data_IF_841069312173
#
_entry.id   IF_841069312173
#
_cell.length_a   1.000
_cell.length_b   1.000
_cell.length_c   1.000
_cell.angle_alpha   90.00
_cell.angle_beta   90.00
_cell.angle_gamma   90.00
#
_symmetry.space_group_name_H-M   'P 1'
#
loop_
_entity.id
_entity.type
_entity.pdbx_description
1 polymer ?
#
# COMPACT_ATOMS: atom_id res chain seq x y z
N UNK A 1 24.58 -1.63 -30.51
CA UNK A 1 25.27 -1.02 -29.07
C UNK A 1 24.10 -1.71 -28.16
N UNK A 2 24.83 -2.63 -27.22
CA UNK A 2 24.39 -3.21 -26.31
C UNK A 2 24.20 -2.53 -24.98
N UNK A 3 23.19 -1.52 -24.46
CA UNK A 3 23.35 -0.97 -23.66
C UNK A 3 21.99 -1.88 -22.51
N UNK A 4 21.88 -2.99 -22.09
CA UNK A 4 21.19 -3.38 -21.49
C UNK A 4 21.32 -3.19 -20.38
N UNK A 5 20.90 -2.02 -19.65
CA UNK A 5 20.81 -2.03 -18.12
C UNK A 5 19.93 -0.93 -18.22
N UNK A 6 18.77 -0.78 -17.70
CA UNK A 6 18.19 -0.60 -16.10
C UNK A 6 17.03 -1.47 -15.90
N UNK A 7 17.38 -2.20 -15.00
CA UNK A 7 16.81 -3.38 -14.78
C UNK A 7 15.28 -3.15 -13.27
N UNK A 8 15.29 -1.70 -13.23
CA UNK A 8 13.94 -1.45 -12.77
C UNK A 8 13.94 -0.23 -12.77
N UNK A 9 12.85 1.11 -13.44
CA UNK A 9 13.21 2.60 -13.47
C UNK A 9 13.28 3.16 -11.82
N UNK A 10 13.37 4.34 -12.09
CA UNK A 10 13.56 5.36 -10.77
C UNK A 10 12.16 5.48 -10.57
N UNK A 11 11.75 5.08 -9.59
CA UNK A 11 10.07 5.45 -8.76
C UNK A 11 10.40 7.18 -8.84
N UNK A 12 9.11 7.29 -9.56
CA UNK A 12 8.64 8.93 -9.45
C UNK A 12 8.40 9.56 -8.26
N UNK A 13 9.08 10.65 -8.12
CA UNK A 13 8.70 11.57 -7.20
C UNK A 13 7.26 11.79 -6.67
N UNK A 14 6.22 11.46 -7.23
CA UNK A 14 4.93 11.38 -7.50
C UNK A 14 4.17 10.24 -6.82
N UNK A 15 4.79 9.03 -6.45
CA UNK A 15 4.76 8.05 -5.89
C UNK A 15 5.22 7.89 -4.64
N UNK A 16 6.36 8.64 -4.56
CA UNK A 16 7.10 8.92 -3.06
C UNK A 16 6.15 9.93 -2.39
N UNK A 17 5.49 11.10 -2.71
CA UNK A 17 4.79 12.09 -2.31
C UNK A 17 3.08 11.62 -1.90
N UNK A 18 2.80 10.03 -2.61
CA UNK A 18 1.53 9.36 -2.08
C UNK A 18 1.51 8.66 -0.91
N UNK A 19 3.14 8.63 0.01
CA UNK A 19 3.21 8.07 0.82
C UNK A 19 2.72 8.94 2.21
N UNK A 20 1.66 8.28 3.00
CA UNK A 20 1.42 8.56 4.28
C UNK A 20 2.00 7.63 5.66
N UNK A 21 2.85 7.86 6.59
CA UNK A 21 3.02 7.21 7.46
C UNK A 21 1.21 6.92 8.93
N UNK A 22 1.70 5.80 9.42
CA UNK A 22 0.67 5.65 10.24
C UNK A 22 1.67 5.46 11.95
N UNK A 23 0.26 6.16 13.02
CA UNK A 23 0.98 6.24 14.42
C UNK A 23 -0.21 5.76 14.80
N UNK A 24 0.38 5.30 16.13
CA UNK A 24 -0.74 5.31 17.50
C UNK A 24 -1.43 6.24 18.47
N UNK A 25 -0.61 7.43 18.05
CA UNK A 25 -1.15 8.73 18.47
C UNK A 25 0.14 9.84 18.20
N UNK A 26 -0.60 10.80 18.37
CA UNK A 26 0.39 12.13 18.28
C UNK A 26 1.70 12.05 18.81
N UNK A 27 2.21 11.48 19.66
CA UNK A 27 3.36 11.67 20.68
C UNK A 27 3.87 10.79 19.71
N UNK A 28 3.97 9.54 19.32
CA UNK A 28 4.23 8.36 18.52
C UNK A 28 4.82 8.98 17.46
N UNK A 29 4.08 9.35 16.52
CA UNK A 29 4.18 10.36 15.24
C UNK A 29 5.46 11.19 15.49
N UNK A 30 5.67 11.89 16.29
CA UNK A 30 6.66 13.00 16.60
C UNK A 30 8.10 12.70 17.26
N UNK A 31 7.99 11.47 17.95
CA UNK A 31 8.93 10.89 18.46
C UNK A 31 10.04 10.86 17.58
N UNK A 32 11.55 10.14 18.09
CA UNK A 32 12.87 9.33 17.20
C UNK A 32 12.38 7.92 17.60
N UNK A 33 12.06 6.82 16.74
CA UNK A 33 12.23 5.85 16.43
C UNK A 33 13.86 5.03 16.57
N UNK A 34 13.68 3.94 17.47
CA UNK A 34 15.35 3.53 17.61
C UNK A 34 15.49 2.45 17.33
N UNK A 35 16.35 1.36 17.20
CA UNK A 35 16.62 0.38 16.49
C UNK A 35 16.11 -0.79 17.53
N UNK A 36 15.88 -0.20 19.17
CA UNK A 36 15.70 -1.03 20.01
C UNK A 36 13.90 -0.47 20.51
N UNK A 37 13.55 -0.04 20.14
CA UNK A 37 12.08 0.90 19.86
C UNK A 37 12.24 0.99 18.57
N UNK A 38 11.49 0.87 17.41
CA UNK A 38 11.27 1.02 16.04
C UNK A 38 9.74 2.11 16.37
N UNK A 39 8.69 1.51 17.17
CA UNK A 39 7.75 1.88 17.31
C UNK A 39 6.73 0.82 16.47
N UNK A 40 5.25 1.26 16.40
CA UNK A 40 3.80 0.29 15.80
C UNK A 40 3.40 1.46 14.60
N UNK A 41 2.80 0.84 13.98
CA UNK A 41 2.22 1.25 12.85
C UNK A 41 2.28 1.14 11.15
N UNK A 42 2.58 1.57 10.56
CA UNK A 42 2.00 1.14 9.05
C UNK A 42 2.48 2.17 8.05
N UNK A 43 1.92 1.91 7.16
CA UNK A 43 2.15 2.62 5.20
C UNK A 43 0.46 3.19 5.18
N UNK A 44 0.31 4.05 4.67
CA UNK A 44 -1.08 4.73 3.93
C UNK A 44 -0.77 5.40 2.35
N UNK A 45 -1.10 5.33 1.84
CA UNK A 45 -1.01 6.23 0.46
C UNK A 45 -2.51 6.83 -0.14
N UNK A 46 -2.32 8.01 -0.57
CA UNK A 46 -3.17 9.02 -1.17
C UNK A 46 -3.76 8.93 -2.13
N UNK A 47 -5.03 8.47 -2.28
CA UNK A 47 -5.31 8.18 -3.69
C UNK A 47 -6.69 9.18 -3.85
N UNK A 48 -7.17 9.66 -5.14
CA UNK A 48 -8.30 10.64 -5.71
C UNK A 48 -9.56 9.90 -6.52
N UNK A 49 -10.75 9.80 -5.71
CA UNK A 49 -11.66 9.40 -6.96
C UNK A 49 -12.55 10.82 -6.75
N UNK A 50 -12.94 10.66 -8.72
CA UNK A 50 -14.11 11.10 -9.08
C UNK A 50 -15.31 11.33 -8.55
N UNK A 51 -15.84 12.49 -8.26
CA UNK A 51 -17.08 12.87 -8.12
C UNK A 51 -18.17 12.52 -9.08
N UNK A 52 -18.72 11.14 -8.85
CA UNK A 52 -19.78 11.13 -10.33
C UNK A 52 -20.82 11.87 -10.32
N UNK A 53 -21.21 12.30 -11.53
CA UNK A 53 -22.46 12.85 -11.96
C UNK A 53 -22.72 13.77 -11.39
N UNK A 54 -21.20 14.29 -11.00
CA UNK A 54 -21.71 16.01 -10.36
C UNK A 54 -21.64 16.97 -11.72
N UNK A 55 -22.04 18.29 -11.18
CA UNK A 55 -21.79 19.44 -12.31
C UNK A 55 -20.36 19.57 -12.72
N UNK A 56 -19.54 19.45 -11.72
CA UNK A 56 -18.30 19.46 -12.48
C UNK A 56 -17.31 18.29 -11.78
N UNK A 57 -17.07 17.70 -13.58
CA UNK A 57 -16.48 16.30 -13.65
C UNK A 57 -15.17 16.16 -12.96
N UNK A 58 -14.34 17.99 -12.24
CA UNK A 58 -12.63 18.20 -12.16
C UNK A 58 -12.72 17.59 -10.41
N UNK A 59 -14.23 17.79 -10.13
CA UNK A 59 -14.09 17.42 -8.65
C UNK A 59 -13.88 16.15 -8.19
N UNK A 60 -12.78 15.56 -7.01
CA UNK A 60 -11.80 14.77 -6.98
C UNK A 60 -12.35 14.90 -5.19
N UNK A 61 -12.34 13.53 -4.36
CA UNK A 61 -12.29 13.60 -3.27
C UNK A 61 -10.99 12.46 -2.85
N UNK A 62 -10.08 13.00 -2.14
CA UNK A 62 -8.87 12.35 -1.44
C UNK A 62 -9.31 11.85 -0.52
N UNK A 63 -8.43 10.55 -0.33
CA UNK A 63 -8.48 8.98 0.63
C UNK A 63 -7.45 8.92 0.71
N UNK A 64 -7.00 8.66 2.25
CA UNK A 64 -6.00 7.67 3.07
C UNK A 64 -6.33 6.09 2.25
N UNK A 65 -5.79 5.40 2.25
CA UNK A 65 -5.79 4.22 1.75
C UNK A 65 -4.59 3.18 2.82
N UNK A 66 -4.66 2.33 3.51
CA UNK A 66 -4.27 1.65 4.30
C UNK A 66 -4.65 0.17 4.86
N UNK A 67 -4.35 -0.73 5.40
CA UNK A 67 -5.18 -2.11 5.73
C UNK A 67 -5.96 -1.69 7.16
N UNK A 68 -6.86 -2.57 6.91
CA UNK A 68 -8.01 -2.68 8.52
C UNK A 68 -6.66 -3.02 9.58
N UNK A 69 -6.19 -3.69 10.00
CA UNK A 69 -5.76 -4.14 10.89
C UNK A 69 -4.41 -2.87 11.60
N UNK A 70 -4.10 -2.26 10.53
CA UNK A 70 -3.15 -0.83 11.21
C UNK A 70 -4.35 0.01 12.11
N UNK A 71 -5.03 0.46 11.30
CA UNK A 71 -5.86 1.27 11.92
C UNK A 71 -7.06 0.68 13.21
N UNK A 72 -7.24 -0.21 12.86
CA UNK A 72 -8.46 -1.47 13.59
C UNK A 72 -8.13 -1.31 15.14
N UNK A 73 -8.72 -2.33 15.80
CA UNK A 73 -8.01 -2.74 16.93
C UNK A 73 -6.47 -3.58 16.96
N UNK A 74 -6.10 -4.06 16.17
CA UNK A 74 -5.15 -4.83 16.48
C UNK A 74 -3.30 -4.39 16.35
N UNK A 75 -3.74 -3.17 15.28
CA UNK A 75 -2.77 -2.20 15.25
C UNK A 75 -2.95 -0.73 16.08
N UNK A 76 -4.06 -0.50 16.15
CA UNK A 76 -4.38 0.37 16.83
C UNK A 76 -3.28 1.80 16.24
N UNK A 77 -3.24 2.18 15.12
CA UNK A 77 -2.71 3.18 14.65
C UNK A 77 -3.32 4.53 13.56
N UNK A 78 -4.53 4.88 13.80
CA UNK A 78 -4.88 5.65 12.82
C UNK A 78 -4.00 7.13 12.80
N UNK A 79 -3.47 7.71 13.83
CA UNK A 79 -2.98 8.90 13.00
C UNK A 79 -1.90 9.07 12.24
N UNK A 80 -2.49 10.07 11.45
CA UNK A 80 -1.60 10.05 10.07
C UNK A 80 -0.02 11.35 10.01
N UNK A 81 1.09 11.13 9.77
CA UNK A 81 2.12 11.95 9.57
C UNK A 81 2.25 12.07 7.77
N UNK A 82 2.45 13.29 7.34
CA UNK A 82 2.24 13.51 5.99
C UNK A 82 3.81 14.81 5.90
N UNK A 83 4.64 14.97 5.05
CA UNK A 83 5.43 15.96 4.65
C UNK A 83 4.67 17.15 4.12
N UNK A 84 5.34 18.13 4.52
CA UNK A 84 5.23 19.21 4.27
C UNK A 84 5.65 20.09 3.54
N UNK A 85 5.55 21.15 2.45
CA UNK A 85 6.79 22.19 1.77
C UNK A 85 8.07 22.54 1.73
N UNK A 86 7.61 23.13 3.47
CA UNK A 86 9.02 23.74 3.79
C UNK A 86 9.87 22.41 4.21
N UNK A 87 9.79 21.29 4.30
CA UNK A 87 10.65 20.15 4.94
C UNK A 87 10.73 19.67 5.83
N UNK A 88 9.32 19.71 6.22
CA UNK A 88 9.56 19.01 7.81
C UNK A 88 7.61 18.14 7.64
N UNK A 89 7.29 17.65 8.56
CA UNK A 89 5.96 16.94 8.46
C UNK A 89 4.82 17.52 9.34
N UNK A 90 3.55 17.35 9.00
CA UNK A 90 2.31 17.92 9.94
C UNK A 90 2.01 16.43 10.44
N UNK A 91 1.34 16.06 11.41
CA UNK A 91 0.45 15.10 11.94
C UNK A 91 -1.16 15.59 12.08
N UNK A 92 -1.73 15.10 11.49
CA UNK A 92 -3.35 14.17 11.27
C UNK A 92 -3.87 13.42 12.66
N UNK A 93 -4.58 14.37 13.38
CA UNK A 93 -4.99 13.66 14.86
C UNK A 93 -6.24 12.57 14.53
N UNK A 94 -6.09 12.00 13.55
CA UNK A 94 -7.16 10.65 13.20
C UNK A 94 -7.65 9.77 14.17
N UNK A 95 -8.60 9.68 14.26
CA UNK A 95 -9.15 8.24 15.68
C UNK A 95 -9.55 7.40 14.52
N UNK A 96 -9.67 6.40 15.38
CA UNK A 96 -10.31 5.24 14.85
C UNK A 96 -11.45 5.34 14.12
N UNK A 97 -12.26 6.08 14.85
CA UNK A 97 -14.00 6.47 14.11
C UNK A 97 -13.75 7.23 12.76
N UNK A 98 -12.60 7.92 12.21
CA UNK A 98 -12.15 8.88 10.82
C UNK A 98 -12.14 7.70 10.10
N UNK A 99 -11.74 5.87 10.31
CA UNK A 99 -11.10 5.28 9.21
C UNK A 99 -12.83 4.27 8.88
N UNK A 100 -12.98 4.35 7.79
CA UNK A 100 -13.79 3.44 7.25
C UNK A 100 -13.48 2.33 6.51
N UNK A 101 -13.95 0.85 7.50
CA UNK A 101 -13.36 -0.34 6.96
C UNK A 101 -14.09 -1.39 6.08
N UNK A 102 -13.22 -1.97 5.20
CA UNK A 102 -14.43 -2.78 4.02
C UNK A 102 -15.36 -3.28 4.80
N UNK A 103 -15.92 -3.30 4.08
CA UNK A 103 -17.79 -3.96 4.69
C UNK A 103 -17.42 -5.53 4.17
N UNK A 104 -17.06 -6.09 3.12
CA UNK A 104 -16.82 -7.85 3.03
C UNK A 104 -15.32 -7.90 4.00
N UNK A 105 -14.80 -7.75 5.22
CA UNK A 105 -13.94 -7.64 5.69
C UNK A 105 -12.65 -8.17 4.71
N UNK A 106 -12.19 -7.54 3.90
CA UNK A 106 -11.39 -7.41 3.28
C UNK A 106 -10.20 -6.59 3.81
N UNK A 107 -8.67 -6.81 4.14
CA UNK A 107 -7.94 -6.17 5.09
C UNK A 107 -7.40 -4.60 4.33
N UNK A 108 -8.43 -4.31 4.38
CA UNK A 108 -8.75 -2.59 3.67
C UNK A 108 -9.30 -2.02 4.81
N UNK A 109 -8.67 -0.20 4.88
CA UNK A 109 -9.61 0.58 5.40
C UNK A 109 -9.15 2.28 5.03
N UNK A 110 -9.99 3.22 4.94
CA UNK A 110 -10.14 4.52 4.35
C UNK A 110 -10.20 5.08 4.94
N UNK A 111 -9.37 6.51 4.83
CA UNK A 111 -10.29 7.41 5.44
C UNK A 111 -10.01 8.68 5.07
N UNK A 112 -11.41 9.70 4.81
CA UNK A 112 -11.36 10.75 3.61
C UNK A 112 -10.64 11.70 4.18
N UNK A 113 -10.12 12.62 3.67
CA UNK A 113 -8.89 13.95 4.19
C UNK A 113 -9.03 14.95 2.96
N UNK A 114 -9.07 15.85 4.35
CA UNK A 114 -8.82 17.48 3.56
C UNK A 114 -7.05 17.85 3.67
N UNK A 115 -7.18 17.58 2.10
CA UNK A 115 -5.06 18.12 2.61
C UNK A 115 -5.03 19.64 1.84
N UNK A 116 -4.79 20.54 2.43
CA UNK A 116 -4.06 22.13 2.01
C UNK A 116 -2.84 21.99 1.06
N UNK A 117 -3.44 22.09 -0.10
CA UNK A 117 -1.73 22.30 -0.85
C UNK A 117 -0.84 23.39 -0.89
N UNK A 118 -1.04 24.85 0.18
CA UNK A 118 -0.24 24.96 0.70
C UNK A 118 0.48 24.76 1.41
N UNK A 119 0.21 23.88 2.35
CA UNK A 119 0.92 23.16 3.71
C UNK A 119 1.25 22.06 3.42
N UNK A 120 0.74 21.24 3.06
CA UNK A 120 1.12 20.10 2.34
C UNK A 120 2.19 19.55 1.39
N UNK A 121 2.79 18.81 1.15
CA UNK A 121 3.61 17.75 0.18
C UNK A 121 3.35 17.03 -0.25
N UNK A 122 2.08 16.48 -1.11
CA UNK A 122 2.05 15.35 -1.40
C UNK A 122 1.34 15.29 -3.10
N UNK A 123 0.81 14.53 -3.58
CA UNK A 123 0.46 13.48 -5.00
C UNK A 123 -0.56 12.85 -4.23
N UNK A 124 -1.52 12.94 -5.02
CA UNK A 124 -2.38 11.67 -4.77
C UNK A 124 -2.41 10.86 -6.34
N UNK A 125 -3.04 9.57 -6.06
CA UNK A 125 -3.11 8.68 -7.22
C UNK A 125 -4.34 8.76 -7.57
N UNK A 126 -4.78 9.42 -9.08
CA UNK A 126 -6.36 9.15 -9.39
C UNK A 126 -6.50 7.51 -9.45
N UNK A 127 -7.48 7.48 -8.95
CA UNK A 127 -7.72 5.87 -8.39
C UNK A 127 -8.15 4.71 -9.68
N UNK A 128 -8.82 5.79 -10.57
CA UNK A 128 -9.46 4.97 -11.93
C UNK A 128 -8.36 5.01 -12.69
N UNK A 129 -7.19 5.88 -12.99
CA UNK A 129 -6.04 5.84 -13.58
C UNK A 129 -5.02 4.72 -12.54
N UNK A 130 -4.88 4.60 -11.96
CA UNK A 130 -3.61 3.93 -11.03
C UNK A 130 -4.18 2.35 -10.68
N UNK A 131 -5.44 1.83 -10.58
CA UNK A 131 -5.76 0.95 -9.71
C UNK A 131 -6.37 0.20 -10.88
N UNK A 132 -5.03 -1.34 -11.20
CA UNK A 132 -5.47 -2.54 -12.18
C UNK A 132 -6.76 -3.53 -11.99
N UNK A 133 -7.49 -3.66 -13.12
CA UNK A 133 -7.88 -4.52 -12.48
C UNK A 133 -7.90 -5.97 -13.38
N UNK A 134 -8.51 -7.06 -13.05
CA UNK A 134 -8.47 -8.16 -13.26
C UNK A 134 -7.92 -8.85 -14.84
N UNK A 135 -9.07 -7.31 -15.86
CA UNK A 135 -9.42 -7.72 -17.01
C UNK A 135 -7.92 -7.05 -17.78
N UNK A 136 -7.40 -6.21 -17.10
CA UNK A 136 -6.20 -5.81 -17.38
C UNK A 136 -5.03 -6.37 -17.31
N UNK A 137 -4.93 -6.41 -16.11
CA UNK A 137 -3.81 -8.27 -15.82
C UNK A 137 -3.96 -9.37 -17.07
N UNK A 138 -5.48 -9.84 -17.49
CA UNK A 138 -4.91 -10.59 -18.52
C UNK A 138 -4.89 -10.41 -19.91
N UNK A 139 -5.23 -9.47 -19.95
CA UNK A 139 -5.06 -8.48 -21.37
C UNK A 139 -3.24 -8.36 -21.61
N UNK A 140 -2.58 -8.26 -20.46
CA UNK A 140 -1.56 -8.03 -20.36
C UNK A 140 -0.40 -9.32 -20.33
N UNK A 141 -1.24 -10.34 -20.15
CA UNK A 141 -0.53 -11.75 -19.61
C UNK A 141 -0.01 -11.81 -18.49
N UNK A 142 -0.55 -10.69 -16.92
CA UNK A 142 0.67 -11.14 -15.92
C UNK A 142 0.62 -12.10 -15.41
N UNK A 143 1.48 -12.51 -14.69
CA UNK A 143 1.44 -13.81 -13.89
C UNK A 143 3.45 -13.77 -12.93
N UNK A 144 2.97 -15.09 -12.68
CA UNK A 144 4.07 -15.09 -11.87
C UNK A 144 5.59 -14.87 -12.57
N UNK A 145 6.72 -14.25 -12.18
CA UNK A 145 7.66 -13.53 -12.63
C UNK A 145 7.46 -12.38 -12.96
N UNK A 146 6.54 -11.39 -13.36
CA UNK A 146 6.19 -10.42 -13.29
C UNK A 146 6.89 -9.18 -12.24
N UNK A 147 7.43 -8.13 -12.57
CA UNK A 147 8.12 -7.34 -11.51
C UNK A 147 7.12 -6.34 -10.98
N UNK A 148 7.60 -6.28 -9.28
CA UNK A 148 6.70 -4.96 -8.32
C UNK A 148 7.31 -4.59 -7.73
N UNK A 149 6.89 -3.30 -7.30
CA UNK A 149 7.46 -2.69 -6.34
C UNK A 149 6.38 -2.27 -5.66
N UNK A 150 7.28 -1.96 -4.15
CA UNK A 150 6.17 -0.91 -3.25
C UNK A 150 6.97 0.19 -2.15
N UNK A 151 6.19 0.77 -1.84
CA UNK A 151 6.84 2.36 -1.16
C UNK A 151 6.25 2.23 0.44
N UNK A 152 7.19 2.07 1.37
CA UNK A 152 6.56 1.97 2.53
C UNK A 152 7.31 2.59 4.14
N UNK A 153 6.69 2.61 4.71
CA UNK A 153 7.45 2.89 6.18
C UNK A 153 8.62 1.61 6.55
N UNK A 154 9.74 2.12 6.64
CA UNK A 154 10.50 0.93 7.71
C UNK A 154 11.13 1.84 8.51
N UNK A 155 10.19 1.05 9.68
CA UNK A 155 10.18 1.28 11.24
C UNK A 155 11.68 1.29 11.82
N UNK A 156 12.39 1.14 11.31
CA UNK A 156 13.92 1.51 11.79
C UNK A 156 14.86 3.06 11.16
N UNK A 157 14.10 3.29 9.78
CA UNK A 157 15.37 4.67 9.26
C UNK A 157 13.71 5.63 8.64
N UNK A 158 12.94 6.18 9.50
CA UNK A 158 11.36 6.16 9.36
C UNK A 158 11.71 7.79 8.84
N UNK A 159 12.37 8.53 9.49
CA UNK A 159 13.30 10.06 8.98
C UNK A 159 12.41 10.84 10.46
N UNK A 160 13.63 11.50 10.94
CA UNK A 160 13.57 12.82 11.95
C UNK A 160 12.62 13.48 11.66
N UNK A 161 13.35 14.24 10.94
CA UNK A 161 12.53 15.71 10.44
C UNK A 161 11.41 15.80 9.49
N UNK A 162 11.24 14.51 8.79
CA UNK A 162 10.00 14.32 7.54
C UNK A 162 10.03 12.80 7.32
N UNK A 163 9.16 12.57 6.64
CA UNK A 163 8.99 11.17 5.99
C UNK A 163 10.11 10.74 5.05
N UNK A 164 10.76 9.54 5.29
CA UNK A 164 11.25 9.43 3.99
C UNK A 164 11.03 7.68 3.41
N UNK A 165 10.21 7.44 3.19
CA UNK A 165 9.58 6.66 2.13
C UNK A 165 10.73 5.27 1.52
N UNK A 166 10.96 4.24 2.30
CA UNK A 166 11.96 3.32 1.04
C UNK A 166 11.25 2.33 -0.21
N UNK A 167 11.73 2.26 -0.93
CA UNK A 167 11.16 1.46 -2.10
C UNK A 167 11.66 0.30 -1.68
N UNK A 168 11.11 -0.92 -1.96
CA UNK A 168 11.16 -2.33 -2.23
C UNK A 168 11.27 -3.00 -3.35
N UNK A 169 11.53 -3.98 -3.84
CA UNK A 169 11.24 -4.41 -5.08
C UNK A 169 10.96 -5.72 -4.97
N UNK A 170 10.28 -6.43 -5.87
CA UNK A 170 9.72 -7.92 -5.93
C UNK A 170 9.62 -8.54 -7.24
N UNK A 171 9.20 -10.06 -7.23
CA UNK A 171 8.13 -10.38 -8.54
C UNK A 171 7.05 -10.81 -8.02
N UNK A 172 6.09 -11.24 -8.97
CA UNK A 172 4.68 -11.91 -8.28
C UNK A 172 5.24 -13.64 -8.45
N UNK A 173 4.74 -14.18 -6.65
CA UNK A 173 4.80 -15.55 -7.22
C UNK A 173 4.07 -16.64 -7.24
N UNK A 174 2.85 -15.77 -7.23
CA UNK A 174 1.52 -16.63 -7.21
C UNK A 174 0.03 -15.95 -7.63
N UNK A 175 -0.63 -15.81 -8.93
CA UNK A 175 -1.68 -14.83 -8.78
C UNK A 175 -2.79 -15.62 -7.85
N UNK A 176 -3.86 -14.29 -7.44
CA UNK A 176 -5.10 -14.86 -6.35
C UNK A 176 -5.76 -16.03 -7.58
N UNK A 177 -5.55 -16.72 -6.76
CA UNK A 177 -6.47 -17.82 -7.37
C UNK A 177 -7.96 -18.45 -6.09
N UNK A 178 -8.44 -18.91 -6.37
CA UNK A 178 -10.06 -19.54 -5.53
C UNK A 178 -9.66 -20.17 -4.15
N UNK A 179 -8.24 -20.00 -3.59
CA UNK A 179 -7.95 -20.52 -2.41
C UNK A 179 -7.20 -18.77 -1.38
N UNK A 180 -8.21 -17.92 -1.24
CA UNK A 180 -8.20 -17.01 -0.51
C UNK A 180 -6.95 -17.50 1.06
N UNK A 181 -5.63 -16.55 1.05
CA UNK A 181 -5.36 -16.54 2.37
C UNK A 181 -5.91 -16.30 3.55
N UNK A 182 -5.56 -16.87 4.64
CA UNK A 182 -6.97 -16.82 5.86
C UNK A 182 -5.67 -15.79 6.53
N UNK A 183 -6.69 -14.50 6.60
CA UNK A 183 -5.87 -13.56 7.86
C UNK A 183 -6.21 -13.98 9.25
N UNK A 184 -5.37 -13.22 9.73
CA UNK A 184 -5.34 -13.61 11.86
C UNK A 184 -6.80 -13.48 12.15
N UNK A 185 -7.81 -12.72 11.21
CA UNK A 185 -9.26 -12.39 12.30
C UNK A 185 -9.89 -14.24 11.33
N UNK A 186 -9.76 -14.80 10.71
CA UNK A 186 -9.93 -15.80 10.24
C UNK A 186 -10.78 -15.48 8.75
N UNK A 187 -10.56 -14.56 8.29
CA UNK A 187 -11.53 -13.83 7.17
C UNK A 187 -10.65 -14.36 6.27
N UNK A 188 -10.87 -15.23 4.71
CA UNK A 188 -10.21 -15.69 3.53
C UNK A 188 -10.06 -13.79 2.69
N UNK A 189 -9.05 -14.06 3.00
CA UNK A 189 -8.59 -12.54 1.86
C UNK A 189 -7.83 -13.22 0.64
N UNK A 190 -8.42 -12.80 -0.39
CA UNK A 190 -8.02 -12.68 -1.91
C UNK A 190 -6.60 -12.17 -1.83
N UNK A 191 -5.44 -12.65 -2.58
CA UNK A 191 -4.13 -12.05 -2.46
C UNK A 191 -3.58 -12.53 -3.52
N UNK A 192 -3.08 -11.84 -4.05
CA UNK A 192 -1.54 -12.44 -4.36
C UNK A 192 -0.44 -12.82 -3.59
N UNK A 193 0.26 -13.65 -4.26
CA UNK A 193 1.55 -13.97 -3.47
C UNK A 193 2.88 -13.63 -4.04
N UNK A 194 3.61 -12.23 -2.99
CA UNK A 194 4.67 -11.67 -3.72
C UNK A 194 5.93 -12.18 -3.50
N UNK A 195 7.00 -12.09 -4.23
CA UNK A 195 8.42 -12.68 -3.09
C UNK A 195 8.99 -11.26 -3.10
N UNK A 196 8.88 -10.84 -1.99
CA UNK A 196 9.77 -10.00 -1.90
C UNK A 196 10.16 -9.72 -0.47
N UNK A 197 10.86 -9.54 0.34
CA UNK A 197 11.23 -9.14 1.62
C UNK A 197 10.52 -7.64 2.11
N UNK A 198 8.98 -7.99 2.53
CA UNK A 198 8.61 -7.24 3.25
C UNK A 198 8.72 -7.48 4.90
N UNK A 199 8.90 -6.56 5.24
CA UNK A 199 8.94 -6.32 6.65
C UNK A 199 7.90 -5.48 7.50
N UNK A 200 8.05 -5.18 9.10
CA UNK A 200 6.98 -4.57 9.51
C UNK A 200 7.13 -2.92 9.79
N UNK A 201 5.57 -2.81 9.17
CA UNK A 201 5.77 -0.85 8.91
C UNK A 201 5.43 -1.18 7.59
N UNK A 202 5.37 -1.92 6.28
CA UNK A 202 4.89 -1.71 5.23
C UNK A 202 3.44 -2.35 4.60
N UNK A 203 2.47 -2.52 5.95
CA UNK A 203 1.66 -3.43 5.80
C UNK A 203 0.90 -1.69 6.03
N UNK A 204 0.01 -1.77 4.78
CA UNK A 204 -1.14 -0.95 4.04
C UNK A 204 0.05 -0.19 2.71
N UNK A 205 0.93 -0.77 2.47
CA UNK A 205 2.10 0.07 1.12
C UNK A 205 1.38 -0.18 -0.08
N UNK A 206 1.14 0.73 -0.82
CA UNK A 206 0.84 0.49 -2.29
C UNK A 206 1.36 -0.42 -3.09
N UNK A 207 1.55 -1.76 -3.67
CA UNK A 207 2.12 -2.38 -4.28
C UNK A 207 1.72 -1.74 -6.23
N UNK A 208 2.98 -1.76 -6.70
CA UNK A 208 2.53 -1.58 -7.90
C UNK A 208 3.32 -2.40 -9.31
N UNK A 209 2.79 -3.44 -10.28
CA UNK A 209 2.88 -3.65 -11.06
C UNK A 209 3.92 -2.82 -12.23
N UNK A 210 4.77 -3.20 -12.53
CA UNK A 210 5.91 -2.59 -13.49
C UNK A 210 6.79 -3.96 -14.88
N UNK A 211 5.42 -3.40 -15.72
CA UNK A 211 6.73 -3.99 -17.16
C UNK A 211 7.41 -3.06 -18.02
N UNK A 212 8.68 -3.61 -18.39
CA UNK A 212 9.09 -2.65 -19.03
C UNK A 212 8.92 -3.13 -20.41
N UNK A 213 9.50 -2.16 -22.01
CA UNK A 213 8.95 -2.29 -23.18
C UNK A 213 9.56 -3.57 -23.59
N UNK A 214 8.71 -3.71 -24.73
CA UNK A 214 9.54 -5.47 -24.84
C UNK A 214 10.16 -6.92 -24.11
N UNK A 215 9.15 -6.70 -23.02
CA UNK A 215 8.79 -7.63 -22.00
C UNK A 215 8.51 -9.02 -22.75
N UNK A 216 8.90 -10.36 -22.58
CA UNK A 216 8.13 -11.09 -23.15
C UNK A 216 6.84 -11.89 -22.42
N UNK A 217 5.86 -11.72 -22.83
CA UNK A 217 4.57 -12.60 -22.27
C UNK A 217 4.14 -13.65 -22.36
N UNK A 218 5.10 -14.64 -22.95
CA UNK A 218 4.89 -16.45 -22.74
C UNK A 218 4.21 -16.91 -23.81
N UNK A 219 3.76 -15.62 -25.19
CA UNK A 219 2.85 -16.26 -26.12
C UNK A 219 4.03 -15.66 -27.36
N UNK A 220 4.24 -16.58 -28.71
CA UNK A 220 4.66 -16.49 -29.97
C UNK A 220 4.70 -15.42 -30.45
N UNK A 221 3.36 -15.60 -30.62
CA UNK A 221 2.59 -15.32 -31.90
C UNK A 221 2.11 -13.86 -31.12
N UNK A 222 2.36 -12.96 -30.09
CA UNK A 222 2.63 -11.72 -29.01
C UNK A 222 3.62 -10.75 -30.07
N UNK A 223 3.35 -9.65 -30.56
CA UNK A 223 4.63 -9.00 -30.76
C UNK A 223 5.15 -7.84 -29.47
N UNK A 224 6.44 -8.37 -29.17
CA UNK A 224 7.32 -7.09 -28.54
C UNK A 224 6.58 -5.88 -28.24
N UNK A 225 5.86 -5.53 -27.35
CA UNK A 225 5.65 -3.64 -27.37
C UNK A 225 6.76 -2.72 -26.64
N UNK A 226 6.72 -1.74 -27.59
CA UNK A 226 7.35 -0.58 -26.91
C UNK A 226 7.47 -0.25 -26.32
N UNK A 227 6.31 0.01 -25.15
CA UNK A 227 5.72 0.69 -24.30
C UNK A 227 5.66 0.11 -22.97
N UNK A 228 5.78 0.44 -22.23
CA UNK A 228 5.88 0.32 -20.42
C UNK A 228 4.50 0.28 -20.20
N UNK A 229 4.35 -0.57 -19.30
CA UNK A 229 3.07 -0.87 -18.42
C UNK A 229 3.45 -0.35 -16.95
N UNK A 230 2.31 0.22 -15.98
CA UNK A 230 2.48 0.24 -14.61
C UNK A 230 1.24 0.64 -14.36
N UNK A 231 1.01 0.13 -13.46
CA UNK A 231 -0.39 0.11 -12.29
C UNK A 231 -0.01 -0.01 -10.67
N UNK A 232 -0.79 0.27 -10.15
CA UNK A 232 -1.63 -0.69 -8.72
C UNK A 232 -1.85 -1.88 -8.82
N UNK A 233 -1.12 -2.78 -8.28
CA UNK A 233 -1.80 -4.29 -8.28
C UNK A 233 -2.62 -4.29 -7.17
N UNK A 234 -1.88 -3.70 -5.67
CA UNK A 234 -2.91 -3.67 -4.63
C UNK A 234 -2.51 -3.06 -3.29
N UNK A 235 -2.49 -4.27 -2.48
CA UNK A 235 -1.70 -3.25 -0.96
C UNK A 235 -1.45 -4.35 -0.28
N UNK A 236 -0.18 -4.46 0.36
CA UNK A 236 0.79 -5.57 0.91
C UNK A 236 -0.17 -5.43 2.54
N UNK A 237 -0.49 -6.45 2.91
CA UNK A 237 -1.27 -6.47 4.30
C UNK A 237 -0.76 -7.50 4.82
N UNK A 238 0.75 -8.49 4.39
CA UNK A 238 1.46 -9.34 5.31
C UNK A 238 2.22 -10.23 4.46
N UNK A 239 2.71 -10.89 5.51
CA UNK A 239 4.09 -11.81 5.34
C UNK A 239 3.91 -13.46 6.16
N UNK A 240 4.14 -14.49 4.79
CA UNK A 240 4.23 -15.62 5.24
C UNK A 240 5.46 -15.53 6.07
N UNK A 241 5.61 -15.78 7.75
CA UNK A 241 6.84 -17.02 7.95
C UNK A 241 7.02 -17.68 8.06
N UNK A 242 8.54 -18.34 7.53
CA UNK A 242 8.83 -19.64 7.99
C UNK A 242 9.58 -19.55 9.36
N UNK A 243 9.44 -20.80 9.92
CA UNK A 243 9.90 -21.17 11.54
C UNK A 243 11.05 -21.96 11.24
N UNK A 244 12.22 -21.22 12.40
CA UNK A 244 13.70 -22.11 11.71
C UNK A 244 14.19 -22.28 13.38
N UNK A 245 14.58 -23.28 13.56
CA UNK A 245 15.18 -23.29 14.83
C UNK A 245 16.10 -22.78 15.57
N UNK A 246 15.91 -22.40 16.72
CA UNK A 246 16.68 -21.68 17.30
C UNK A 246 18.33 -22.91 17.66
N UNK A 247 19.80 -22.52 16.72
CA UNK A 247 20.89 -22.81 17.07
C UNK A 247 21.59 -22.99 17.75
N UNK A 248 22.38 -23.39 18.68
CA UNK A 248 23.61 -23.57 19.26
C UNK A 248 24.57 -22.31 18.84
N UNK A 249 25.35 -22.44 19.38
CA UNK A 249 27.30 -21.70 19.32
C UNK A 249 27.95 -22.49 18.06
N UNK A 250 27.46 -23.49 18.06
CA UNK A 250 28.34 -24.38 16.86
C UNK A 250 27.33 -23.45 14.68
N UNK A 251 26.12 -22.78 15.17
CA UNK A 251 25.46 -22.92 14.58
C UNK A 251 24.76 -24.24 13.18
N UNK A 252 24.45 -25.31 14.42
CA UNK A 252 24.47 -26.40 13.48
C UNK A 252 23.52 -27.25 14.08
N UNK A 253 23.58 -27.41 15.50
CA UNK A 253 22.79 -28.18 16.31
C UNK A 253 21.42 -27.18 17.06
N UNK A 254 20.56 -27.47 17.31
CA UNK A 254 19.47 -27.17 17.86
C UNK A 254 19.84 -26.59 19.41
N UNK A 255 19.59 -25.55 20.06
CA UNK A 255 20.09 -25.27 21.36
C UNK A 255 19.26 -25.83 22.54
N UNK A 256 18.37 -26.61 22.15
CA UNK A 256 17.79 -27.23 23.62
C UNK A 256 17.04 -28.97 22.97
N UNK A 257 16.58 -29.53 23.68
CA UNK A 257 15.51 -30.70 23.34
C UNK A 257 13.75 -30.26 22.94
N UNK A 258 13.47 -28.83 23.61
CA UNK A 258 12.15 -28.26 24.01
C UNK A 258 11.91 -28.19 22.14
N UNK A 259 13.39 -27.75 21.58
CA UNK A 259 13.01 -27.71 20.24
C UNK A 259 12.29 -25.56 20.41
N UNK A 260 13.08 -24.85 20.63
CA UNK A 260 12.49 -23.48 20.42
C UNK A 260 12.34 -23.45 18.90
N UNK A 261 11.64 -22.11 18.57
CA UNK A 261 11.43 -22.33 16.87
C UNK A 261 10.96 -20.58 16.98
N UNK A 262 11.78 -20.02 16.15
CA UNK A 262 11.61 -18.53 16.00
C UNK A 262 11.02 -18.37 14.34
N UNK A 263 10.52 -17.26 14.15
CA UNK A 263 9.72 -16.65 12.51
C UNK A 263 10.81 -16.21 12.13
N UNK A 264 11.43 -16.34 10.89
CA UNK A 264 12.07 -16.17 9.79
C UNK A 264 11.28 -15.67 8.65
N UNK A 265 12.09 -14.57 7.92
CA UNK A 265 11.31 -14.26 6.68
C UNK A 265 11.37 -15.66 5.96
N UNK A 266 10.32 -15.97 5.22
CA UNK A 266 10.18 -16.91 3.74
C UNK A 266 10.41 -15.92 2.75
N UNK A 267 10.40 -14.39 2.70
CA UNK A 267 10.77 -13.82 1.46
C UNK A 267 9.16 -13.93 0.72
N UNK A 268 7.95 -14.33 0.75
CA UNK A 268 6.94 -13.92 0.40
C UNK A 268 5.75 -13.11 1.37
N UNK A 269 5.21 -12.05 0.81
CA UNK A 269 4.34 -10.81 1.26
C UNK A 269 2.89 -11.44 0.37
N UNK A 270 1.90 -10.65 1.00
CA UNK A 270 0.57 -11.25 0.61
C UNK A 270 -0.07 -9.61 0.05
N UNK A 271 -0.51 -9.38 -0.92
CA UNK A 271 -1.25 -8.33 -1.69
C UNK A 271 -2.40 -8.09 -1.73
N UNK A 272 -3.80 -7.96 -1.88
CA UNK A 272 -4.96 -7.78 -1.45
C UNK A 272 -5.00 -7.03 -3.17
N UNK A 273 -5.71 -7.37 -3.90
CA UNK A 273 -5.74 -7.04 -5.10
C UNK A 273 -6.50 -5.47 -5.23
N UNK A 274 -6.18 -4.25 -6.10
CA UNK A 274 -6.71 -3.00 -6.33
C UNK A 274 -8.30 -3.73 -6.72
N UNK A 275 -8.81 -4.25 -7.65
CA UNK A 275 -10.16 -4.44 -7.77
C UNK A 275 -10.91 -5.39 -6.62
N UNK A 276 -10.54 -5.88 -5.33
CA UNK A 276 -11.11 -5.57 -4.14
C UNK A 276 -10.99 -4.28 -3.61
N UNK A 277 -10.50 -3.46 -3.51
CA UNK A 277 -10.56 -1.69 -3.21
C UNK A 277 -11.18 -0.74 -4.20
N UNK A 278 -11.54 -1.52 -5.23
CA UNK A 278 -11.97 -0.75 -6.46
C UNK A 278 -13.46 -0.77 -5.43
N UNK A 279 -14.39 -1.65 -5.94
CA UNK A 279 -15.67 -2.35 -5.13
C UNK A 279 -16.06 -1.41 -3.94
N UNK A 280 -14.93 -1.48 -2.77
CA UNK A 280 -15.15 -0.24 -1.61
C UNK A 280 -15.28 0.81 -2.04
N UNK A 281 -13.91 1.23 -2.75
CA UNK A 281 -13.71 2.94 -3.08
C UNK A 281 -15.05 3.48 -3.89
N UNK A 282 -15.61 2.78 -4.52
CA UNK A 282 -15.87 3.59 -5.75
C UNK A 282 -17.68 3.09 -5.24
N UNK A 283 -18.00 1.97 -4.76
CA UNK A 283 -19.59 1.61 -5.12
C UNK A 283 -20.30 1.19 -3.56
N UNK A 284 -19.27 1.73 -2.49
CA UNK A 284 -19.66 1.67 -0.94
C UNK A 284 -20.57 2.85 -1.06
N UNK A 285 -21.70 2.20 -0.74
CA UNK A 285 -22.97 3.57 -0.45
C UNK A 285 -22.77 4.71 0.50
N UNK A 286 -21.87 4.42 1.91
CA UNK A 286 -21.39 5.75 2.32
C UNK A 286 -20.56 6.24 2.09
N UNK A 287 -19.55 5.65 1.02
CA UNK A 287 -18.39 6.72 0.89
C UNK A 287 -18.76 7.53 -0.80
N UNK A 288 -19.72 6.93 -1.37
CA UNK A 288 -20.70 7.49 -2.70
C UNK A 288 -21.41 8.75 -2.02
N UNK A 289 -22.31 9.12 -0.63
CA UNK A 289 -22.77 9.58 0.09
C UNK A 289 -21.82 11.05 0.32
N UNK A 290 -20.97 10.61 1.15
CA UNK A 290 -19.81 11.13 2.07
C UNK A 290 -19.45 12.18 0.41
N UNK A 291 -19.11 11.55 -0.90
CA UNK A 291 -18.89 12.57 -1.83
C UNK A 291 -19.29 12.97 -2.29
N UNK A 292 -20.86 13.16 -2.68
CA UNK A 292 -21.75 13.58 -2.60
C UNK A 292 -22.27 14.74 -2.03
N UNK A 293 -22.05 14.60 -0.44
CA UNK A 293 -22.12 15.71 0.41
C UNK A 293 -21.05 16.94 0.52
N UNK A 294 -19.73 16.35 -0.06
CA UNK A 294 -18.39 17.05 0.17
C UNK A 294 -18.86 18.09 -1.30
N UNK A 295 -19.21 17.22 -2.10
CA UNK A 295 -19.52 18.35 -3.47
C UNK A 295 -20.57 19.20 -3.06
N UNK A 296 -21.73 18.92 -2.26
CA UNK A 296 -22.41 20.06 -2.14
C UNK A 296 -22.16 21.07 -1.33
N UNK A 297 -21.10 20.63 -0.58
CA UNK A 297 -20.15 21.74 0.43
C UNK A 297 -19.56 22.43 -0.64
N UNK A 298 -18.58 22.42 -1.17
CA UNK A 298 -17.56 23.03 -2.45
C UNK A 298 -18.86 24.00 -3.43
N UNK A 299 -19.74 23.72 -3.51
CA UNK A 299 -20.84 24.38 -4.64
C UNK A 299 -21.22 25.30 -3.69
N UNK A 300 -21.64 25.08 -2.31
CA UNK A 300 -22.26 26.10 -1.39
C UNK A 300 -21.24 27.08 -0.77
N UNK A 301 -19.64 26.71 -1.07
CA UNK A 301 -18.69 28.08 -0.74
C UNK A 301 -18.39 28.67 -1.95
N UNK A 302 -18.12 27.77 -3.20
CA UNK A 302 -17.75 28.52 -4.71
C UNK A 302 -18.86 29.61 -5.41
N UNK A 303 -20.43 29.13 -4.83
CA UNK A 303 -20.91 29.91 -5.61
C UNK A 303 -21.34 31.55 -5.66
N UNK A 304 -20.27 31.94 -5.10
CA UNK A 304 -20.03 33.55 -4.81
C UNK A 304 -19.49 34.17 -5.60
#
# INVERSE_FOLDING_TARGET
MIGAERTVPRVPDALVDSIVYLYPSVDEAKREATSLDPGQGGTGFIVEVPVENGPLPELRVSYIVTNSHVVGAEGQSPVVRINTKTGGFDVLPLTADDWIHHPDGDDVAVAPIGLSGSIHKFRALEWSTWALSQQELDEMKVGPGDQVYFLGRFRHWEGLARNLPTVRQGSIARMPLDEAVVNKRGIKQESFIVEAHSLSGYSGSPVFLYIPPYDWRGEFTRPLEPVWHQGLLGIDWGHQPDLAPVLGPDQKTPWDEAQLWVPTSSGLMFVVPAWRINSFLLDDPGLQEQRQFALKQWLATNAR
#
